data_IF_840835155865
#
_entry.id   IF_840835155865
#
_cell.length_a   1.000
_cell.length_b   1.000
_cell.length_c   1.000
_cell.angle_alpha   90.00
_cell.angle_beta   90.00
_cell.angle_gamma   90.00
#
_symmetry.space_group_name_H-M   'P 1'
#
loop_
_entity.id
_entity.type
_entity.pdbx_description
1 polymer ?
#
# COMPACT_ATOMS: atom_id res chain seq x y z
N UNK A 1 -5.76 41.98 -10.66
CA UNK A 1 -4.90 41.40 -9.59
C UNK A 1 -6.08 40.29 -8.82
N UNK A 2 -6.10 39.16 -9.56
CA UNK A 2 -7.01 38.50 -9.14
C UNK A 2 -6.45 36.87 -9.01
N UNK A 3 -5.56 36.53 -10.47
CA UNK A 3 -5.27 35.42 -10.65
C UNK A 3 -3.93 34.53 -9.66
N UNK A 4 -2.72 35.87 -9.06
CA UNK A 4 -1.67 35.43 -8.12
C UNK A 4 -2.44 34.75 -6.54
N UNK A 5 -3.52 34.89 -6.18
CA UNK A 5 -3.97 34.05 -5.11
C UNK A 5 -4.60 32.96 -5.53
N UNK A 6 -5.06 32.88 -6.50
CA UNK A 6 -5.44 31.29 -7.25
C UNK A 6 -4.37 30.06 -7.38
N UNK A 7 -3.41 31.13 -8.25
CA UNK A 7 -1.66 29.64 -8.17
C UNK A 7 -1.76 29.41 -6.87
N UNK A 8 -1.18 30.12 -5.60
CA UNK A 8 -0.72 30.29 -4.26
C UNK A 8 -1.84 29.33 -3.24
N UNK A 9 -2.80 29.40 -4.11
CA UNK A 9 -3.94 28.26 -2.92
C UNK A 9 -4.20 26.69 -3.72
N UNK A 10 -3.74 26.65 -4.88
CA UNK A 10 -3.00 25.18 -5.47
C UNK A 10 -2.03 24.88 -5.02
N UNK A 11 -0.94 25.50 -5.13
CA UNK A 11 0.54 25.22 -4.83
C UNK A 11 0.43 24.72 -3.07
N UNK A 12 -0.23 25.43 -2.46
CA UNK A 12 0.08 25.20 -1.00
C UNK A 12 -0.75 23.63 -0.76
N UNK A 13 -2.10 23.42 -1.17
CA UNK A 13 -2.18 22.46 -1.07
C UNK A 13 -1.31 20.90 -1.49
N UNK A 14 -0.83 20.91 -2.94
CA UNK A 14 -0.15 20.18 -3.39
C UNK A 14 1.16 19.75 -1.80
N UNK A 15 1.97 21.08 -1.50
CA UNK A 15 2.61 20.88 -0.59
C UNK A 15 2.17 20.55 1.18
N UNK A 16 1.57 21.04 1.43
CA UNK A 16 0.86 20.26 2.41
C UNK A 16 0.37 18.47 2.38
N UNK A 17 0.17 18.21 0.97
CA UNK A 17 -0.22 16.64 1.18
C UNK A 17 1.79 15.93 1.10
N UNK A 18 2.25 16.52 0.55
CA UNK A 18 3.57 16.13 0.14
C UNK A 18 4.74 15.89 1.81
N UNK A 19 4.78 17.50 2.49
CA UNK A 19 5.05 17.91 3.94
C UNK A 19 4.36 16.46 4.70
N UNK A 20 3.30 16.21 4.48
CA UNK A 20 2.20 15.35 5.42
C UNK A 20 2.45 13.81 4.99
N UNK A 21 2.64 13.25 3.91
CA UNK A 21 3.51 12.07 3.33
C UNK A 21 4.99 11.79 3.67
N UNK A 22 5.42 13.10 3.76
CA UNK A 22 6.91 13.29 4.54
C UNK A 22 7.66 12.85 5.92
N UNK A 23 6.27 13.64 6.39
CA UNK A 23 6.05 13.42 8.12
C UNK A 23 6.03 12.25 8.58
N UNK A 24 4.80 11.48 7.88
CA UNK A 24 4.61 9.83 8.09
C UNK A 24 5.44 9.00 7.73
N UNK A 25 6.25 9.23 6.71
CA UNK A 25 7.69 8.69 6.08
C UNK A 25 8.26 8.76 7.82
N UNK A 26 8.72 9.81 8.05
CA UNK A 26 9.91 9.95 8.94
C UNK A 26 9.36 9.47 10.35
N UNK A 27 7.90 9.47 10.83
CA UNK A 27 7.59 8.63 11.67
C UNK A 27 7.66 7.33 11.81
N UNK A 28 7.66 6.51 10.32
CA UNK A 28 7.37 5.24 10.07
C UNK A 28 9.29 4.78 10.67
N UNK A 29 9.77 5.91 9.56
CA UNK A 29 11.45 5.08 9.79
C UNK A 29 11.54 5.47 11.25
N UNK A 30 11.38 6.23 12.06
CA UNK A 30 12.13 6.84 13.33
C UNK A 30 11.73 5.46 14.41
N UNK A 31 10.35 4.92 13.98
CA UNK A 31 10.03 3.64 15.14
C UNK A 31 10.37 2.18 14.28
N UNK A 32 10.94 2.35 13.61
CA UNK A 32 11.62 0.86 12.74
C UNK A 32 13.42 1.30 13.30
N UNK A 33 13.94 2.52 12.98
CA UNK A 33 14.93 2.66 13.10
C UNK A 33 15.46 2.67 14.92
N UNK A 34 14.52 2.64 16.09
CA UNK A 34 14.87 3.03 17.18
C UNK A 34 14.30 2.16 17.84
N UNK A 35 13.85 0.98 17.05
CA UNK A 35 13.67 -0.75 17.93
C UNK A 35 12.38 -0.36 18.77
N UNK A 36 11.23 0.76 18.57
CA UNK A 36 10.37 0.83 19.83
C UNK A 36 9.76 0.11 19.64
N UNK A 37 9.24 -0.45 18.79
CA UNK A 37 8.29 -2.22 18.39
C UNK A 37 9.23 -3.55 17.91
N UNK A 38 9.11 -4.68 18.49
CA UNK A 38 9.93 -5.61 18.09
C UNK A 38 8.78 -6.81 17.50
N UNK A 39 9.51 -7.44 16.70
CA UNK A 39 8.55 -8.19 15.77
C UNK A 39 7.29 -8.28 15.44
N UNK A 40 6.30 -9.47 15.83
CA UNK A 40 5.14 -8.93 15.18
C UNK A 40 4.37 -7.52 15.43
N UNK A 41 4.43 -6.74 16.15
CA UNK A 41 3.82 -5.20 16.71
C UNK A 41 4.57 -4.36 15.43
N UNK A 42 6.06 -4.60 15.18
CA UNK A 42 6.65 -3.82 14.13
C UNK A 42 6.08 -3.60 12.81
N UNK A 43 6.19 -5.23 12.38
CA UNK A 43 5.30 -5.97 10.97
C UNK A 43 3.97 -5.43 10.85
N UNK A 44 3.69 -5.40 11.96
CA UNK A 44 1.92 -5.44 12.27
C UNK A 44 2.16 -3.15 11.69
N UNK A 45 2.47 -2.53 12.50
CA UNK A 45 2.46 -1.42 12.11
C UNK A 45 3.24 -0.69 10.52
N UNK A 46 4.09 -1.39 10.38
CA UNK A 46 4.98 -1.32 9.02
C UNK A 46 3.86 -1.28 7.76
N UNK A 47 2.65 -2.58 8.16
CA UNK A 47 1.96 -2.81 7.10
C UNK A 47 0.83 -1.94 7.35
N UNK A 48 0.43 -1.35 8.06
CA UNK A 48 -0.33 -0.59 8.14
C UNK A 48 -0.24 0.94 7.49
N UNK A 49 1.14 1.14 8.05
CA UNK A 49 1.61 2.67 7.33
C UNK A 49 1.99 2.55 6.31
N UNK A 50 2.18 1.47 5.22
CA UNK A 50 2.28 1.67 3.82
C UNK A 50 1.43 1.59 3.64
N UNK A 51 0.28 1.01 3.90
CA UNK A 51 -1.14 0.84 3.28
C UNK A 51 -1.48 2.55 3.08
N UNK A 52 -1.64 3.04 4.58
CA UNK A 52 -1.54 4.81 4.35
C UNK A 52 -1.27 5.81 3.49
N UNK A 53 0.41 5.24 3.60
CA UNK A 53 1.08 5.85 2.50
C UNK A 53 1.01 5.82 0.97
N UNK A 54 0.44 4.71 0.45
CA UNK A 54 -0.20 4.43 -0.35
C UNK A 54 -1.23 5.42 -0.91
N UNK A 55 -2.19 4.97 0.10
CA UNK A 55 -3.33 5.99 -0.03
C UNK A 55 -3.28 7.13 0.01
N UNK A 56 -2.06 8.24 0.59
CA UNK A 56 -1.73 9.09 0.73
C UNK A 56 -1.39 9.42 -0.56
N UNK A 57 -0.26 9.06 -1.43
CA UNK A 57 0.64 9.01 -2.61
C UNK A 57 -0.41 8.86 -3.80
N UNK A 58 -1.47 7.81 -4.31
CA UNK A 58 -2.81 8.16 -4.82
C UNK A 58 -3.54 9.41 -4.80
N UNK A 59 -3.78 9.87 -3.42
CA UNK A 59 -4.55 10.98 -3.47
C UNK A 59 -4.01 12.25 -3.96
N UNK A 60 -2.41 12.32 -3.65
CA UNK A 60 -1.71 13.88 -3.83
C UNK A 60 -1.19 13.52 -4.90
N UNK A 61 -0.28 12.34 -5.36
CA UNK A 61 0.34 12.78 -6.59
C UNK A 61 -0.07 12.39 -7.56
N UNK A 62 -1.36 11.69 -7.90
CA UNK A 62 -2.00 11.38 -9.10
C UNK A 62 -2.91 12.48 -9.84
N UNK A 63 -3.02 13.65 -8.74
CA UNK A 63 -3.99 14.87 -9.43
C UNK A 63 -3.09 15.89 -10.32
N UNK A 64 -2.58 15.41 -11.13
CA UNK A 64 -2.30 16.29 -12.07
C UNK A 64 -3.38 16.47 -12.74
N UNK A 65 -4.29 17.29 -13.06
CA UNK A 65 -4.52 18.86 -13.28
C UNK A 65 -5.71 19.15 -12.73
N UNK A 66 -5.84 20.72 -11.98
CA UNK A 66 -6.22 21.57 -11.16
C UNK A 66 -6.41 22.12 -12.57
N UNK A 67 -6.64 22.13 -14.41
CA UNK A 67 -7.18 23.13 -15.06
C UNK A 67 -8.65 22.48 -15.01
N UNK A 68 -9.68 23.68 -14.96
CA UNK A 68 -11.25 23.49 -15.15
C UNK A 68 -11.44 22.90 -16.36
N UNK A 69 -12.21 21.44 -15.48
CA UNK A 69 -12.29 20.26 -16.53
C UNK A 69 -13.15 19.00 -15.49
N UNK A 70 -13.97 18.27 -16.30
CA UNK A 70 -15.20 17.75 -15.71
C UNK A 70 -14.56 17.64 -14.31
N UNK A 71 -14.93 17.05 -12.89
CA UNK A 71 -14.52 16.79 -11.84
C UNK A 71 -14.92 14.53 -11.77
N UNK A 72 -15.21 14.25 -12.93
CA UNK A 72 -15.22 12.72 -13.53
C UNK A 72 -14.55 12.14 -13.29
N UNK A 73 -12.87 12.42 -13.56
CA UNK A 73 -11.54 12.35 -13.57
C UNK A 73 -11.30 11.83 -12.03
N UNK A 74 -11.73 12.88 -11.03
CA UNK A 74 -11.37 12.72 -9.99
C UNK A 74 -12.31 11.24 -9.37
N UNK A 75 -13.59 11.09 -10.03
CA UNK A 75 -14.36 10.44 -9.27
C UNK A 75 -13.78 8.72 -10.18
N UNK A 76 -13.43 8.83 -11.55
CA UNK A 76 -12.59 7.78 -11.61
C UNK A 76 -11.80 6.86 -11.31
N UNK A 77 -10.36 7.97 -10.70
CA UNK A 77 -8.93 7.63 -9.83
C UNK A 77 -10.01 6.89 -8.53
N UNK A 78 -10.78 7.54 -8.21
CA UNK A 78 -10.88 6.90 -6.87
C UNK A 78 -11.11 5.39 -6.82
N UNK A 79 -12.67 5.50 -7.82
CA UNK A 79 -13.24 3.99 -8.20
C UNK A 79 -11.75 3.09 -8.49
N UNK A 80 -11.01 3.35 -9.31
CA UNK A 80 -10.07 2.44 -9.73
C UNK A 80 -9.17 2.15 -8.96
N UNK A 81 -9.25 3.29 -8.06
CA UNK A 81 -7.71 2.85 -6.66
C UNK A 81 -8.65 2.03 -5.38
N UNK A 82 -9.67 1.77 -5.43
CA UNK A 82 -11.06 1.17 -4.61
C UNK A 82 -10.86 -0.16 -5.30
N UNK A 83 -10.81 -0.54 -6.37
CA UNK A 83 -11.27 -1.70 -7.12
C UNK A 83 -9.28 -2.58 -7.07
N UNK A 84 -8.59 -1.49 -7.16
CA UNK A 84 -6.98 -2.35 -6.94
C UNK A 84 -7.17 -2.73 -5.69
N UNK A 85 -7.20 -1.73 -4.52
CA UNK A 85 -7.33 -2.34 -3.32
C UNK A 85 -8.21 -3.80 -3.00
N UNK A 86 -9.25 -3.88 -3.53
CA UNK A 86 -10.27 -4.87 -3.53
C UNK A 86 -9.52 -5.76 -3.76
N UNK A 87 -8.91 -5.79 -5.01
CA UNK A 87 -8.16 -6.61 -5.97
C UNK A 87 -7.12 -7.51 -5.29
N UNK A 88 -6.13 -6.88 -4.24
CA UNK A 88 -4.96 -6.79 -3.93
C UNK A 88 -5.77 -7.94 -2.10
N UNK A 89 -6.26 -7.22 -1.69
CA UNK A 89 -6.97 -7.73 -0.26
C UNK A 89 -7.43 -8.73 -0.58
N UNK A 90 -8.54 -9.26 -1.72
CA UNK A 90 -8.88 -10.24 -2.26
C UNK A 90 -7.74 -11.25 -2.99
N UNK A 91 -6.94 -10.84 -3.63
CA UNK A 91 -6.08 -11.54 -3.96
C UNK A 91 -5.25 -12.26 -2.68
N UNK A 92 -4.71 -11.62 -1.73
CA UNK A 92 -4.35 -12.41 -0.41
C UNK A 92 -5.07 -13.32 0.33
N UNK A 93 -6.64 -12.76 0.43
CA UNK A 93 -6.89 -13.74 1.35
C UNK A 93 -7.28 -14.49 0.55
N UNK A 94 -7.73 -14.74 -0.65
CA UNK A 94 -8.11 -15.88 -1.83
C UNK A 94 -6.55 -16.99 -1.45
N UNK A 95 -5.61 -16.50 -1.32
CA UNK A 95 -4.11 -17.32 -1.26
C UNK A 95 -4.24 -17.96 -0.19
N UNK A 96 -4.39 -17.05 0.94
CA UNK A 96 -4.45 -17.58 2.36
C UNK A 96 -5.85 -18.86 2.57
N UNK A 97 -6.64 -18.72 1.85
CA UNK A 97 -7.76 -19.59 2.10
C UNK A 97 -7.88 -20.65 1.12
N UNK A 98 -6.94 -20.38 0.18
CA UNK A 98 -6.85 -21.57 -1.04
C UNK A 98 -5.36 -22.31 -0.07
N UNK A 99 -4.62 -22.18 0.28
CA UNK A 99 -3.40 -22.37 1.11
C UNK A 99 -3.76 -23.05 2.49
N UNK A 100 -5.24 -22.42 3.15
CA UNK A 100 -5.53 -23.25 4.10
C UNK A 100 -5.97 -24.77 3.99
N UNK A 101 -7.36 -24.66 2.57
CA UNK A 101 -8.23 -25.54 1.63
C UNK A 101 -7.09 -26.74 1.25
N UNK A 102 -5.52 -26.32 0.58
CA UNK A 102 -4.96 -27.18 0.24
C UNK A 102 -4.35 -27.56 1.67
N UNK A 103 -4.40 -28.94 1.84
CA UNK A 103 -3.65 -29.48 2.96
C UNK A 103 -2.23 -29.80 3.23
N UNK A 104 -1.74 -29.82 1.54
CA UNK A 104 -0.22 -29.50 1.68
C UNK A 104 0.33 -28.49 1.84
N UNK A 105 1.07 -27.74 2.51
CA UNK A 105 2.23 -26.71 2.86
C UNK A 105 3.20 -27.33 1.83
N UNK A 106 3.42 -25.77 1.32
CA UNK A 106 4.98 -25.94 0.58
C UNK A 106 6.08 -27.20 1.28
N UNK A 107 5.95 -26.57 2.39
CA UNK A 107 6.68 -27.36 3.34
C UNK A 107 7.24 -28.92 3.15
N UNK A 108 5.88 -29.37 3.51
CA UNK A 108 5.54 -30.80 3.16
C UNK A 108 5.55 -31.34 1.73
N UNK A 109 5.34 -30.94 0.69
CA UNK A 109 5.54 -31.05 -0.43
C UNK A 109 7.23 -31.24 -0.56
N UNK A 110 8.09 -30.63 -0.20
CA UNK A 110 9.27 -30.43 -0.19
C UNK A 110 10.17 -31.54 0.09
N UNK A 111 9.20 -31.94 1.20
CA UNK A 111 9.68 -33.28 2.59
C UNK A 111 9.14 -34.13 1.75
N UNK A 112 8.37 -34.18 0.93
CA UNK A 112 7.43 -35.45 0.12
C UNK A 112 8.67 -35.75 -1.16
N UNK A 113 8.93 -34.24 -1.70
CA UNK A 113 10.01 -34.86 -2.92
C UNK A 113 11.46 -35.14 -2.67
N UNK A 114 12.05 -34.76 -1.24
CA UNK A 114 13.18 -35.05 -0.73
C UNK A 114 13.27 -36.70 -0.43
N UNK A 115 11.56 -37.04 0.07
CA UNK A 115 11.60 -38.24 0.72
C UNK A 115 11.73 -39.43 -0.35
N UNK A 116 10.90 -39.13 -1.49
CA UNK A 116 10.95 -39.73 -2.65
C UNK A 116 11.99 -40.04 -3.39
N UNK A 117 12.67 -38.65 -3.67
CA UNK A 117 13.94 -39.03 -4.43
C UNK A 117 15.12 -39.90 -3.40
N UNK A 118 15.22 -40.07 -2.51
CA UNK A 118 16.13 -41.30 -1.88
C UNK A 118 15.49 -42.71 -1.68
N UNK A 119 14.31 -42.49 -2.06
CA UNK A 119 12.99 -43.94 -2.28
C UNK A 119 13.21 -44.32 -3.47
N UNK A 120 13.75 -43.67 -4.45
CA UNK A 120 13.99 -43.78 -5.99
C UNK A 120 15.32 -44.69 -6.30
N UNK A 121 15.92 -46.02 -6.26
CA UNK A 121 17.03 -46.33 -5.90
C UNK A 121 17.49 -46.34 -4.46
#
# INVERSE_FOLDING_TARGET
>A
MTDENSYQRTAKHYIYGGILAAIITGVVYLVAVNDWLTGLALAFFGLVAAGIQLAIHLAFFIHVRDREGPNWAAMSLVFTALTALIIIIGSIWIMMNVNYNMGMSPEKMDEYMIKQGRKGF
#
